data_IF_707457068550
#
_entry.id   IF_707457068550
#
_cell.length_a   1.000
_cell.length_b   1.000
_cell.length_c   1.000
_cell.angle_alpha   90.00
_cell.angle_beta   90.00
_cell.angle_gamma   90.00
#
_symmetry.space_group_name_H-M   'P 1'
#
loop_
_entity.id
_entity.type
_entity.pdbx_description
1 polymer ?
#
# COMPACT_ATOMS: atom_id res chain seq x y z
N UNK A 1 6.66 -14.21 -11.59
CA UNK A 1 7.16 -14.84 -10.33
C UNK A 1 5.67 -14.64 -9.60
N UNK A 2 4.84 -15.30 -9.56
CA UNK A 2 3.43 -15.15 -8.77
C UNK A 2 3.51 -15.00 -7.39
N UNK A 3 3.55 -13.98 -6.56
CA UNK A 3 3.57 -13.86 -5.64
C UNK A 3 2.17 -14.63 -4.85
N UNK A 4 2.32 -15.45 -3.75
CA UNK A 4 1.42 -16.53 -3.32
C UNK A 4 0.53 -15.56 -1.76
N UNK A 5 -0.39 -15.36 -2.61
CA UNK A 5 -0.94 -14.36 -0.99
C UNK A 5 -1.78 -15.57 0.11
N UNK A 6 -1.79 -15.45 1.09
CA UNK A 6 -2.43 -16.52 2.16
C UNK A 6 -2.77 -15.88 3.52
N UNK A 7 -3.82 -16.72 3.60
CA UNK A 7 -4.58 -16.42 5.10
C UNK A 7 -5.11 -17.34 5.50
N UNK A 8 -5.63 -17.11 7.10
CA UNK A 8 -6.08 -17.70 8.36
C UNK A 8 -7.50 -17.54 8.22
N UNK A 9 -7.89 -18.89 9.01
CA UNK A 9 -9.56 -19.00 9.37
C UNK A 9 -10.13 -19.29 10.95
N UNK A 10 -10.67 -18.40 11.20
CA UNK A 10 -10.83 -18.62 12.99
C UNK A 10 -11.76 -19.24 13.73
N UNK A 11 -11.65 -20.56 14.01
CA UNK A 11 -13.05 -21.57 14.37
C UNK A 11 -13.93 -20.88 15.54
N UNK A 12 -14.89 -21.24 15.59
CA UNK A 12 -16.20 -20.73 16.08
C UNK A 12 -16.56 -22.48 16.54
N UNK A 13 -16.56 -22.57 17.99
CA UNK A 13 -17.33 -23.93 18.26
C UNK A 13 -18.29 -24.01 18.67
N UNK A 14 -19.34 -24.89 18.24
CA UNK A 14 -20.89 -25.04 18.63
C UNK A 14 -20.91 -25.97 19.91
N UNK A 15 -21.70 -25.13 20.81
CA UNK A 15 -21.92 -25.65 22.13
C UNK A 15 -23.69 -26.25 22.47
N UNK A 16 -23.86 -27.02 23.07
CA UNK A 16 -25.18 -27.34 23.36
C UNK A 16 -26.17 -26.63 23.96
N UNK A 17 -27.26 -26.62 23.97
CA UNK A 17 -28.64 -26.29 24.51
C UNK A 17 -28.63 -26.58 26.22
N UNK A 18 -28.64 -25.41 27.07
CA UNK A 18 -29.44 -25.88 28.40
C UNK A 18 -30.47 -24.56 29.18
N UNK A 19 -31.33 -25.09 29.54
CA UNK A 19 -32.26 -23.90 29.80
C UNK A 19 -32.26 -23.41 31.07
N UNK A 20 -32.33 -21.92 30.73
CA UNK A 20 -33.17 -20.90 32.08
C UNK A 20 -32.51 -20.64 33.17
N UNK A 21 -31.85 -19.19 32.74
CA UNK A 21 -31.74 -17.55 34.12
C UNK A 21 -32.12 -16.63 32.86
N UNK A 22 -33.26 -16.02 33.73
CA UNK A 22 -33.06 -14.20 33.40
C UNK A 22 -31.69 -13.55 34.43
N UNK A 23 -30.80 -13.26 33.37
CA UNK A 23 -30.04 -12.19 33.87
C UNK A 23 -30.24 -11.11 33.02
N UNK A 24 -30.09 -9.54 33.65
CA UNK A 24 -30.13 -8.17 33.46
C UNK A 24 -29.17 -8.32 32.22
N UNK A 25 -29.38 -8.21 30.96
CA UNK A 25 -28.66 -7.41 29.88
C UNK A 25 -27.39 -6.62 30.08
N UNK A 26 -26.26 -7.24 30.07
CA UNK A 26 -25.03 -6.11 30.05
C UNK A 26 -25.07 -6.19 28.46
N UNK A 27 -25.28 -5.07 28.14
CA UNK A 27 -24.91 -5.12 26.94
C UNK A 27 -23.52 -4.78 26.93
N UNK A 28 -22.85 -6.06 26.72
CA UNK A 28 -21.62 -6.28 26.13
C UNK A 28 -21.45 -5.04 24.87
N UNK A 29 -20.36 -3.59 25.14
CA UNK A 29 -20.13 -2.73 24.32
C UNK A 29 -18.92 -3.24 23.34
N UNK A 30 -19.00 -4.12 22.89
CA UNK A 30 -18.16 -4.50 21.61
C UNK A 30 -17.21 -3.41 21.54
N UNK A 31 -15.94 -3.70 21.95
CA UNK A 31 -14.96 -2.94 21.95
C UNK A 31 -14.43 -2.52 20.54
N UNK A 32 -15.00 -1.28 19.96
CA UNK A 32 -14.73 -1.80 18.00
C UNK A 32 -12.97 -1.27 18.39
N UNK A 33 -12.36 -1.91 18.08
CA UNK A 33 -10.88 -1.84 18.14
C UNK A 33 -10.28 -0.91 17.46
N UNK A 34 -9.75 0.59 17.77
CA UNK A 34 -9.75 1.61 16.95
C UNK A 34 -8.88 0.64 15.88
N UNK A 35 -8.87 1.46 14.74
CA UNK A 35 -7.84 0.94 13.63
C UNK A 35 -6.52 1.15 14.23
N UNK A 36 -5.38 0.49 14.16
CA UNK A 36 -3.78 0.70 13.98
C UNK A 36 -3.66 2.36 13.04
N UNK A 37 -2.78 2.92 13.89
CA UNK A 37 -2.15 4.50 13.60
C UNK A 37 -1.15 4.06 12.46
N UNK A 38 -0.71 4.69 11.31
CA UNK A 38 0.14 4.36 10.45
C UNK A 38 0.79 5.49 10.44
N UNK A 39 1.85 6.46 10.21
CA UNK A 39 2.52 7.34 9.53
C UNK A 39 3.57 6.58 8.36
N UNK A 40 3.32 7.34 6.90
CA UNK A 40 4.14 7.03 5.91
C UNK A 40 5.18 8.68 5.89
N UNK A 41 6.78 8.19 6.11
CA UNK A 41 7.05 9.15 5.59
C UNK A 41 7.41 10.02 4.06
N UNK A 42 7.82 10.74 3.77
CA UNK A 42 8.08 10.82 2.81
C UNK A 42 9.48 10.21 1.64
N UNK A 43 8.65 10.12 0.37
CA UNK A 43 9.14 8.61 -0.47
C UNK A 43 10.72 9.83 -0.76
N UNK A 44 11.94 8.72 -0.33
CA UNK A 44 12.80 9.17 -0.96
C UNK A 44 13.77 8.26 -2.28
N UNK A 45 14.42 8.72 -2.55
CA UNK A 45 15.56 8.05 -3.92
C UNK A 45 17.03 7.90 -3.03
N UNK A 46 17.72 6.90 -3.06
CA UNK A 46 19.00 6.83 -2.59
C UNK A 46 20.12 7.58 -3.05
N UNK A 47 21.14 8.15 -2.35
CA UNK A 47 21.76 9.09 -3.23
C UNK A 47 22.67 8.60 -4.56
N UNK A 48 22.47 7.21 -4.73
CA UNK A 48 23.27 6.44 -6.00
C UNK A 48 22.47 6.56 -6.94
N UNK A 49 20.92 6.58 -6.90
CA UNK A 49 20.06 6.54 -7.49
C UNK A 49 19.80 7.88 -8.24
N UNK A 50 19.98 8.92 -7.10
CA UNK A 50 19.83 10.43 -7.71
C UNK A 50 20.85 10.63 -8.72
N UNK A 51 22.44 10.41 -8.11
CA UNK A 51 23.54 10.94 -9.04
C UNK A 51 23.12 10.06 -10.45
N UNK A 52 22.94 9.05 -10.50
CA UNK A 52 22.29 8.73 -11.98
C UNK A 52 21.73 8.98 -12.56
N UNK A 53 20.58 9.28 -12.28
CA UNK A 53 19.52 10.68 -12.89
C UNK A 53 19.80 11.69 -13.16
N UNK A 54 20.74 12.32 -12.24
CA UNK A 54 21.23 13.49 -12.23
C UNK A 54 21.68 13.80 -13.77
N UNK A 55 21.94 13.30 -14.53
CA UNK A 55 22.52 13.33 -16.08
C UNK A 55 20.83 12.85 -16.99
N UNK A 56 20.18 14.59 -16.84
CA UNK A 56 18.95 15.20 -18.11
C UNK A 56 17.84 15.17 -17.45
N UNK A 57 17.21 14.58 -18.30
CA UNK A 57 15.64 14.23 -18.34
C UNK A 57 15.22 13.38 -17.09
N UNK A 58 15.99 12.50 -16.92
CA UNK A 58 16.27 11.25 -15.55
C UNK A 58 15.42 11.86 -14.59
N UNK A 59 16.44 13.33 -14.29
CA UNK A 59 16.04 13.51 -12.71
C UNK A 59 14.78 14.07 -12.48
N UNK A 60 14.22 14.78 -13.80
CA UNK A 60 12.46 15.39 -13.67
C UNK A 60 11.73 14.00 -13.41
N UNK A 61 12.26 13.40 -14.36
CA UNK A 61 11.13 12.05 -14.69
C UNK A 61 11.16 11.53 -12.66
N UNK A 62 12.27 11.28 -12.72
CA UNK A 62 12.68 10.60 -10.94
C UNK A 62 11.62 11.32 -9.75
N UNK A 63 12.11 12.90 -10.23
CA UNK A 63 11.33 13.66 -8.77
C UNK A 63 10.20 13.69 -9.48
N UNK A 64 9.32 13.31 -10.13
CA UNK A 64 7.75 13.12 -10.37
C UNK A 64 7.08 12.13 -10.33
N UNK A 65 7.99 11.02 -10.31
CA UNK A 65 7.62 9.46 -9.34
C UNK A 65 7.77 10.25 -8.02
N UNK A 66 8.60 10.35 -7.31
CA UNK A 66 8.88 10.56 -5.56
C UNK A 66 7.62 11.41 -5.05
N UNK A 67 7.36 12.65 -6.28
CA UNK A 67 6.23 12.96 -5.79
C UNK A 67 4.72 12.95 -5.69
N UNK A 68 4.63 12.31 -6.99
CA UNK A 68 3.81 11.60 -7.56
C UNK A 68 3.59 10.60 -6.52
N UNK A 69 4.27 9.88 -6.15
CA UNK A 69 4.07 8.28 -5.01
C UNK A 69 3.83 8.77 -3.73
N UNK A 70 4.16 9.98 -3.08
CA UNK A 70 3.54 10.44 -1.80
C UNK A 70 2.56 10.63 -2.43
N UNK A 71 1.56 11.32 -3.06
CA UNK A 71 -0.14 11.44 -2.94
C UNK A 71 -0.86 10.04 -3.33
N UNK A 72 -0.63 9.53 -4.46
CA UNK A 72 -0.92 8.66 -4.89
C UNK A 72 -0.94 7.43 -3.64
N UNK A 73 0.57 7.16 -2.76
CA UNK A 73 0.40 6.27 -1.81
C UNK A 73 -0.29 6.00 -0.71
N UNK A 74 -0.64 7.38 -0.40
CA UNK A 74 -1.39 7.95 1.00
C UNK A 74 -2.65 7.74 0.21
N UNK A 75 -3.20 8.13 -0.80
CA UNK A 75 -4.39 7.88 -1.59
C UNK A 75 -4.62 6.51 -1.16
N UNK A 76 -4.16 5.90 -1.42
CA UNK A 76 -4.13 4.01 -2.27
C UNK A 76 -3.99 3.77 -0.73
N UNK A 77 -3.54 3.73 0.26
CA UNK A 77 -3.47 3.45 1.64
C UNK A 77 -4.92 3.88 2.94
N UNK A 78 -5.22 5.17 2.35
CA UNK A 78 -6.65 5.68 2.66
C UNK A 78 -7.39 4.45 2.34
N UNK A 79 -8.20 4.32 0.91
CA UNK A 79 -8.57 3.41 0.21
C UNK A 79 -8.77 2.02 0.97
N UNK A 80 -7.98 1.66 1.12
CA UNK A 80 -7.84 0.40 2.54
C UNK A 80 -8.74 0.59 3.42
N UNK A 81 -8.72 1.21 3.87
CA UNK A 81 -9.44 1.80 4.92
C UNK A 81 -9.18 1.08 6.51
N UNK A 82 -7.84 0.39 6.35
CA UNK A 82 -7.54 0.01 7.59
C UNK A 82 -6.53 0.64 8.62
N UNK A 83 -6.14 1.62 8.14
CA UNK A 83 -5.44 2.35 9.33
C UNK A 83 -5.95 4.06 9.67
N UNK A 84 -5.43 4.68 10.42
CA UNK A 84 -5.76 5.96 10.97
C UNK A 84 -4.60 6.38 10.25
N UNK A 85 -4.31 7.31 9.22
CA UNK A 85 -3.08 7.84 8.45
C UNK A 85 -2.51 9.18 9.17
N UNK A 86 -1.40 9.66 10.19
CA UNK A 86 -0.98 10.58 10.15
C UNK A 86 -0.28 10.63 9.58
N UNK A 87 0.12 12.57 9.19
CA UNK A 87 0.09 13.06 7.87
C UNK A 87 2.39 13.58 8.23
N UNK A 88 2.68 12.58 8.39
CA UNK A 88 4.23 12.75 8.58
C UNK A 88 4.72 13.35 7.39
N UNK A 89 4.19 13.11 5.91
CA UNK A 89 4.92 14.00 5.14
C UNK A 89 4.19 15.33 4.96
N UNK A 90 2.93 15.35 5.63
CA UNK A 90 2.56 17.17 5.95
C UNK A 90 2.57 17.72 6.73
N UNK A 91 3.46 16.77 7.32
CA UNK A 91 3.98 17.59 8.91
C UNK A 91 4.55 19.02 8.75
N UNK A 92 5.43 19.35 7.70
CA UNK A 92 5.36 21.19 7.44
C UNK A 92 4.64 21.88 7.52
N UNK A 93 3.66 21.54 6.65
CA UNK A 93 1.87 22.27 6.61
C UNK A 93 1.46 22.27 7.74
N UNK A 94 0.85 21.09 8.67
CA UNK A 94 0.58 20.66 9.70
C UNK A 94 1.21 21.82 10.81
N UNK A 95 2.42 21.91 11.04
CA UNK A 95 3.10 22.54 11.78
C UNK A 95 3.13 24.33 11.54
N UNK A 96 3.05 24.59 10.42
CA UNK A 96 2.09 25.81 10.23
C UNK A 96 1.30 26.25 10.81
N UNK A 97 0.18 25.29 10.22
CA UNK A 97 -1.18 25.73 11.34
C UNK A 97 -1.10 25.96 12.39
N UNK A 98 -0.54 25.01 13.01
CA UNK A 98 -0.12 24.83 14.57
C UNK A 98 0.27 26.12 15.01
N UNK A 99 1.35 26.90 14.30
CA UNK A 99 1.84 27.79 14.92
C UNK A 99 0.90 29.43 14.35
N UNK A 100 0.24 29.11 13.30
CA UNK A 100 -1.07 30.24 12.89
C UNK A 100 -1.50 30.24 14.37
N UNK A 101 -2.35 29.01 14.73
CA UNK A 101 -2.90 28.93 16.11
C UNK A 101 -2.63 29.32 17.03
N UNK A 102 -1.21 28.97 17.19
CA UNK A 102 -0.33 29.56 18.50
C UNK A 102 -0.06 31.40 18.52
N UNK A 103 -0.45 31.96 17.24
CA UNK A 103 0.00 33.21 17.30
C UNK A 103 -0.54 34.32 17.48
N UNK A 104 -1.78 33.86 17.88
CA UNK A 104 -2.71 34.96 18.40
C UNK A 104 -3.26 35.38 17.32
N UNK A 105 -3.45 35.13 16.23
CA UNK A 105 -4.32 35.31 14.42
C UNK A 105 -5.54 34.71 14.61
N UNK A 106 -5.57 33.23 15.49
CA UNK A 106 -6.95 32.38 15.14
C UNK A 106 -7.64 32.94 16.69
N UNK A 107 -8.99 32.98 16.64
CA UNK A 107 -9.69 32.35 17.82
C UNK A 107 -9.54 31.53 18.70
N UNK A 108 -9.17 31.69 20.20
CA UNK A 108 -8.36 31.02 21.25
C UNK A 108 -10.13 30.40 21.30
N UNK A 109 -10.88 30.59 21.22
CA UNK A 109 -12.32 30.24 21.97
C UNK A 109 -13.02 29.19 20.79
N UNK A 110 -12.48 28.73 19.86
CA UNK A 110 -12.79 27.85 18.60
C UNK A 110 -12.38 26.70 19.30
N UNK A 111 -13.21 25.51 19.22
CA UNK A 111 -12.90 24.06 19.83
C UNK A 111 -12.65 23.75 18.73
N UNK A 112 -12.24 23.65 17.91
CA UNK A 112 -11.57 23.15 16.65
C UNK A 112 -10.05 24.16 16.35
N UNK A 113 -9.91 24.68 17.13
CA UNK A 113 -8.39 25.50 16.86
C UNK A 113 -7.53 24.41 17.39
N UNK A 114 -6.31 24.08 16.23
CA UNK A 114 -5.19 23.64 16.55
C UNK A 114 -4.38 23.70 17.77
N UNK A 115 -4.24 22.55 18.29
CA UNK A 115 -3.25 22.58 19.40
C UNK A 115 -1.14 22.82 19.24
N UNK A 116 -0.83 23.37 19.54
CA UNK A 116 0.87 23.10 19.07
C UNK A 116 0.75 21.99 20.00
N UNK A 117 1.90 20.99 18.59
CA UNK A 117 2.39 19.87 19.56
C UNK A 117 1.57 18.87 19.81
N UNK A 118 0.33 19.28 19.44
CA UNK A 118 -1.24 18.07 19.80
C UNK A 118 -0.98 16.84 18.85
N UNK A 119 0.20 16.32 18.15
CA UNK A 119 0.33 15.75 17.17
C UNK A 119 -0.18 14.05 17.27
N UNK A 120 -0.99 13.60 16.04
CA UNK A 120 -1.36 12.38 17.09
C UNK A 120 0.29 11.25 16.90
N UNK A 121 0.03 10.21 17.66
CA UNK A 121 1.03 8.90 18.18
C UNK A 121 0.52 8.20 17.07
N UNK A 122 1.65 7.39 16.09
CA UNK A 122 1.78 6.39 15.48
C UNK A 122 2.08 5.11 16.12
N UNK A 123 1.41 4.08 15.76
CA UNK A 123 1.90 2.59 16.20
C UNK A 123 3.44 2.10 15.68
N UNK A 124 2.75 2.60 14.36
CA UNK A 124 3.91 2.00 12.86
C UNK A 124 3.96 3.63 12.14
N UNK A 125 5.45 3.26 11.20
CA UNK A 125 5.75 3.78 10.51
C UNK A 125 6.23 3.03 9.29
N UNK A 126 5.72 3.61 8.27
CA UNK A 126 6.21 2.70 6.96
C UNK A 126 7.27 3.82 6.22
N UNK A 127 8.46 3.78 5.37
CA UNK A 127 9.24 4.41 5.08
C UNK A 127 9.39 3.95 3.43
N UNK A 128 9.78 4.60 2.50
CA UNK A 128 9.55 3.96 1.14
C UNK A 128 11.04 4.67 0.37
N UNK A 129 11.53 3.86 -0.17
CA UNK A 129 12.92 4.10 -0.39
C UNK A 129 13.26 3.67 -1.87
N UNK A 130 13.37 4.38 -2.47
CA UNK A 130 13.83 3.90 -4.26
C UNK A 130 15.22 3.84 -4.43
N UNK A 131 15.46 2.26 -4.82
CA UNK A 131 16.80 2.00 -4.46
C UNK A 131 17.38 1.59 -6.38
N UNK A 132 16.39 1.43 -7.22
CA UNK A 132 16.74 1.40 -8.50
C UNK A 132 15.82 2.40 -9.56
N UNK A 133 16.01 2.99 -9.83
CA UNK A 133 15.39 3.59 -11.19
C UNK A 133 15.53 3.62 -12.34
N UNK A 134 15.83 3.53 -13.66
CA UNK A 134 15.89 3.50 -15.23
C UNK A 134 14.83 4.28 -16.14
N UNK A 135 15.01 4.91 -17.06
CA UNK A 135 13.91 5.61 -17.82
C UNK A 135 14.52 5.03 -19.28
N UNK A 136 14.25 4.27 -19.96
CA UNK A 136 14.77 3.29 -21.30
C UNK A 136 13.82 3.91 -22.37
N UNK A 137 14.78 4.81 -23.06
CA UNK A 137 13.40 5.11 -24.42
C UNK A 137 14.43 4.47 -25.67
N UNK A 138 13.75 3.29 -26.30
CA UNK A 138 14.15 2.89 -27.27
C UNK A 138 13.70 3.61 -28.77
N UNK A 139 13.71 3.56 -29.96
CA UNK A 139 13.61 4.44 -31.32
C UNK A 139 13.39 3.12 -32.18
N UNK A 140 13.38 3.02 -32.79
CA UNK A 140 13.20 2.35 -33.82
C UNK A 140 12.35 2.68 -35.10
N UNK A 141 12.62 2.56 -36.42
CA UNK A 141 11.84 2.70 -37.91
C UNK A 141 11.73 1.62 -38.35
N UNK A 142 9.88 1.39 -38.72
CA UNK A 142 8.97 0.41 -38.91
C UNK A 142 9.14 0.83 -40.36
N UNK A 143 9.64 -0.17 -41.21
CA UNK A 143 9.10 -0.33 -43.00
C UNK A 143 7.71 -0.59 -43.04
N UNK A 144 6.73 0.03 -43.27
CA UNK A 144 5.04 0.18 -43.80
C UNK A 144 4.69 0.32 -44.78
N UNK A 145 3.66 -0.57 -44.87
CA UNK A 145 2.79 0.13 -46.39
C UNK A 145 2.27 1.55 -46.68
N UNK A 146 2.42 2.07 -45.93
CA UNK A 146 2.31 3.47 -46.03
C UNK A 146 3.64 4.33 -46.02
N UNK A 147 4.83 3.31 -45.63
CA UNK A 147 6.39 4.06 -45.73
C UNK A 147 7.16 4.36 -44.46
N UNK A 148 8.02 4.96 -44.15
CA UNK A 148 8.71 4.42 -42.74
C UNK A 148 8.36 5.01 -41.70
N UNK A 149 7.12 4.58 -40.79
CA UNK A 149 7.17 5.08 -39.43
C UNK A 149 8.28 5.14 -38.48
N UNK A 150 8.08 5.97 -37.82
CA UNK A 150 8.86 6.10 -36.18
C UNK A 150 8.28 5.64 -34.83
N UNK A 151 8.79 4.20 -34.45
CA UNK A 151 8.09 4.28 -33.25
C UNK A 151 9.36 4.41 -32.21
N UNK A 152 8.66 4.43 -30.97
CA UNK A 152 9.15 5.13 -29.64
C UNK A 152 8.61 4.12 -28.63
N UNK A 153 9.31 3.61 -28.14
CA UNK A 153 9.44 2.69 -26.55
C UNK A 153 9.91 3.26 -25.81
N UNK A 154 9.24 3.63 -24.78
CA UNK A 154 9.62 4.10 -23.42
C UNK A 154 8.81 3.02 -22.17
N UNK A 155 10.59 2.38 -21.75
CA UNK A 155 9.95 1.58 -20.16
C UNK A 155 10.97 2.33 -19.10
N UNK A 156 9.85 2.27 -18.33
CA UNK A 156 10.66 2.79 -16.90
C UNK A 156 10.56 1.73 -15.69
N UNK A 157 11.61 1.50 -15.21
CA UNK A 157 11.61 0.62 -14.34
C UNK A 157 12.08 0.97 -13.06
N UNK A 158 11.27 0.75 -11.52
CA UNK A 158 11.74 1.28 -10.61
C UNK A 158 11.63 0.09 -9.69
N UNK A 159 12.13 0.43 -8.91
CA UNK A 159 12.38 -0.77 -7.65
C UNK A 159 12.75 -0.03 -6.12
N UNK A 160 11.73 -0.39 -5.58
CA UNK A 160 12.12 0.46 -4.03
C UNK A 160 11.73 -0.61 -2.77
N UNK A 161 12.85 -0.44 -1.46
CA UNK A 161 12.40 -1.12 -0.22
C UNK A 161 11.49 -0.63 0.25
N UNK A 162 10.37 -0.89 0.93
CA UNK A 162 9.47 -0.82 1.70
C UNK A 162 9.78 -1.20 3.01
N UNK A 163 10.34 -0.10 4.27
CA UNK A 163 10.10 -0.84 5.50
C UNK A 163 9.54 -0.40 6.44
N UNK A 164 9.21 -0.88 7.18
CA UNK A 164 7.80 -0.61 8.39
C UNK A 164 7.99 -1.44 9.89
N UNK A 165 8.09 -0.08 10.76
CA UNK A 165 8.97 -0.07 11.91
C UNK A 165 7.58 0.10 13.41
N UNK A 166 8.10 -0.77 14.18
CA UNK A 166 6.96 -0.59 15.44
C UNK A 166 7.50 0.47 16.17
N UNK A 167 6.78 1.68 16.45
CA UNK A 167 7.43 3.06 17.21
C UNK A 167 7.49 2.81 19.02
N UNK A 168 7.03 1.64 19.10
CA UNK A 168 7.30 1.37 20.68
C UNK A 168 8.19 0.66 21.07
N UNK A 169 8.61 -0.36 20.06
CA UNK A 169 9.99 -0.74 20.47
C UNK A 169 11.17 -0.24 19.52
N UNK A 170 10.58 0.27 18.39
CA UNK A 170 11.97 0.99 17.62
C UNK A 170 12.31 -0.15 16.76
N UNK A 171 11.59 -1.65 16.89
CA UNK A 171 12.16 -3.16 16.06
C UNK A 171 11.33 -2.88 14.39
N UNK A 172 12.09 -3.04 13.49
CA UNK A 172 11.47 -3.21 11.92
C UNK A 172 11.01 -4.60 12.20
N UNK A 173 9.85 -4.34 11.15
CA UNK A 173 8.46 -5.34 11.34
C UNK A 173 8.94 -6.13 10.06
N UNK A 174 8.96 -5.30 9.32
CA UNK A 174 9.03 -6.14 7.43
C UNK A 174 10.22 -4.84 7.00
N UNK A 175 10.47 -5.56 6.19
CA UNK A 175 11.18 -4.82 4.64
C UNK A 175 11.35 -5.59 3.71
N UNK A 176 10.25 -4.93 2.60
CA UNK A 176 9.91 -5.98 1.09
C UNK A 176 10.98 -4.83 0.23
N UNK A 177 11.08 -5.39 -0.50
CA UNK A 177 11.68 -4.89 -1.89
C UNK A 177 10.64 -4.76 -3.20
N UNK A 178 9.71 -3.68 -3.29
CA UNK A 178 8.81 -3.56 -4.44
C UNK A 178 9.43 -3.23 -5.74
N UNK A 179 9.54 -4.08 -6.72
CA UNK A 179 9.92 -3.57 -8.04
C UNK A 179 8.48 -3.31 -9.33
N UNK A 180 8.61 -2.62 -10.24
CA UNK A 180 7.86 -2.13 -10.96
C UNK A 180 8.53 -1.83 -12.53
N UNK A 181 7.73 -2.96 -13.68
CA UNK A 181 8.48 -2.66 -14.71
C UNK A 181 7.25 -1.47 -15.87
N UNK A 182 7.01 -0.70 -16.41
CA UNK A 182 6.19 -0.55 -17.09
C UNK A 182 6.51 0.13 -18.35
N UNK A 183 5.87 -0.18 -19.42
CA UNK A 183 6.53 0.60 -20.86
C UNK A 183 5.15 0.81 -21.49
N UNK A 184 5.19 1.94 -22.61
CA UNK A 184 4.17 2.41 -23.22
C UNK A 184 5.22 2.67 -24.57
N UNK A 185 4.19 2.27 -25.89
CA UNK A 185 4.71 2.61 -27.03
C UNK A 185 4.01 3.69 -28.01
N UNK A 186 4.48 4.59 -28.63
CA UNK A 186 4.09 5.36 -29.36
C UNK A 186 4.72 5.24 -30.84
N UNK A 187 3.15 5.71 -31.17
CA UNK A 187 4.04 5.39 -33.15
C UNK A 187 3.65 6.40 -34.38
N UNK A 188 4.11 6.94 -34.39
CA UNK A 188 4.49 8.41 -35.45
C UNK A 188 4.24 7.67 -36.70
N UNK A 189 3.00 7.95 -37.73
CA UNK A 189 2.90 7.74 -39.02
C UNK A 189 3.42 8.68 -39.30
N UNK A 190 4.09 8.82 -40.72
CA UNK A 190 4.93 9.78 -41.64
C UNK A 190 3.23 10.89 -42.26
N UNK A 191 3.90 12.10 -42.00
CA UNK A 191 3.21 12.96 -42.88
C UNK A 191 2.03 13.19 -41.21
N UNK A 192 1.53 12.66 -40.41
CA UNK A 192 1.13 13.34 -38.97
C UNK A 192 1.67 14.27 -38.05
N UNK A 193 0.71 15.69 -37.26
CA UNK A 193 0.95 16.16 -36.54
C UNK A 193 0.22 15.38 -35.04
N UNK A 194 0.80 15.24 -34.05
CA UNK A 194 0.90 14.82 -33.53
C UNK A 194 1.52 15.94 -32.23
N UNK A 195 0.12 16.51 -31.06
CA UNK A 195 0.37 17.35 -30.30
C UNK A 195 0.28 16.23 -28.81
N UNK A 196 1.61 15.69 -28.35
CA UNK A 196 2.02 15.36 -27.39
C UNK A 196 2.40 13.67 -27.65
N UNK A 197 2.75 13.09 -26.59
CA UNK A 197 3.14 11.41 -26.46
C UNK A 197 2.33 10.49 -25.82
N UNK A 198 1.98 9.69 -26.05
CA UNK A 198 1.79 8.20 -25.34
C UNK A 198 2.18 8.00 -24.15
N UNK A 199 3.96 7.88 -24.60
CA UNK A 199 4.86 8.11 -23.14
C UNK A 199 4.84 8.80 -22.15
N UNK A 200 3.95 9.93 -22.00
CA UNK A 200 3.84 10.80 -20.84
C UNK A 200 2.81 10.50 -20.28
N UNK A 201 2.13 9.63 -20.34
CA UNK A 201 0.64 9.46 -19.47
C UNK A 201 1.68 7.97 -18.54
N UNK A 202 2.44 7.66 -18.98
CA UNK A 202 3.66 6.42 -18.25
C UNK A 202 4.17 6.82 -17.38
N UNK A 203 4.16 8.20 -16.50
CA UNK A 203 4.60 8.12 -15.61
C UNK A 203 3.75 8.22 -13.97
N UNK A 204 2.67 8.30 -14.53
CA UNK A 204 1.42 8.64 -13.83
C UNK A 204 0.77 7.07 -13.29
N UNK A 205 0.81 6.20 -14.59
CA UNK A 205 1.16 4.36 -14.81
C UNK A 205 1.45 3.96 -13.61
N UNK A 206 2.93 4.59 -13.99
CA UNK A 206 4.14 4.03 -13.08
C UNK A 206 3.71 4.35 -11.56
N UNK A 207 2.95 5.60 -11.41
CA UNK A 207 3.05 6.31 -10.00
C UNK A 207 1.73 5.58 -9.15
N UNK A 208 0.62 5.37 -10.09
CA UNK A 208 -0.43 4.57 -9.85
C UNK A 208 -0.32 3.39 -9.07
N UNK A 209 0.46 2.48 -10.07
CA UNK A 209 0.76 0.81 -9.88
C UNK A 209 1.64 0.38 -8.64
N UNK A 210 2.71 1.57 -8.68
CA UNK A 210 3.39 1.56 -7.56
C UNK A 210 3.06 1.66 -6.32
N UNK A 211 2.47 2.87 -6.16
CA UNK A 211 1.63 3.10 -4.84
C UNK A 211 0.63 2.28 -4.63
N UNK A 212 -0.11 1.53 -5.15
CA UNK A 212 -1.46 0.47 -4.89
C UNK A 212 -0.63 -0.82 -4.60
N UNK A 213 0.56 -1.42 -4.95
CA UNK A 213 1.39 -2.47 -4.92
C UNK A 213 2.36 -2.22 -3.22
N UNK A 214 2.94 -1.13 -3.02
CA UNK A 214 3.29 -0.76 -1.95
C UNK A 214 2.59 -0.92 -0.57
N UNK A 215 1.31 0.26 -1.05
CA UNK A 215 -0.18 0.10 -0.20
C UNK A 215 -0.72 -1.21 0.10
N UNK A 216 -0.58 -1.67 -0.69
CA UNK A 216 -0.72 -3.34 -0.36
C UNK A 216 -0.03 -4.24 0.25
N UNK A 217 1.78 -4.27 -0.01
CA UNK A 217 2.39 -4.43 0.78
C UNK A 217 2.41 -3.83 2.25
N UNK A 218 2.22 -2.67 2.84
CA UNK A 218 2.34 -2.24 4.22
C UNK A 218 1.32 -2.81 4.32
N UNK A 219 -0.22 -3.11 3.96
CA UNK A 219 -1.48 -3.29 4.70
C UNK A 219 -1.38 -4.79 4.97
N UNK A 220 -0.21 -5.48 4.49
CA UNK A 220 -0.49 -7.21 4.51
C UNK A 220 0.63 -7.44 5.28
N UNK A 221 1.42 -6.90 5.29
CA UNK A 221 2.76 -6.84 6.27
C UNK A 221 1.91 -6.55 7.74
N UNK A 222 1.20 -5.63 7.98
CA UNK A 222 0.58 -5.03 9.39
C UNK A 222 -0.51 -5.71 9.94
N UNK A 223 -1.46 -6.37 8.96
CA UNK A 223 -2.89 -6.36 9.10
C UNK A 223 -3.31 -7.70 7.95
N UNK A 224 -2.43 -9.14 7.85
CA UNK A 224 -2.69 -10.03 7.05
C UNK A 224 -4.45 -10.62 6.87
N UNK A 225 -4.23 -10.51 5.44
CA UNK A 225 -6.14 -11.03 5.62
C UNK A 225 -6.65 -12.22 6.13
N UNK A 226 -7.55 -11.90 6.62
CA UNK A 226 -8.26 -13.08 7.53
C UNK A 226 -9.65 -12.88 6.78
N UNK A 227 -10.18 -14.82 7.09
CA UNK A 227 -11.67 -14.71 6.51
C UNK A 227 -12.32 -14.64 7.77
N UNK A 228 -13.83 -13.92 7.50
CA UNK A 228 -15.11 -13.25 7.95
C UNK A 228 -15.51 -14.09 8.04
N UNK A 229 -16.13 -14.87 7.23
CA UNK A 229 -17.32 -15.63 7.14
C UNK A 229 -17.34 -16.84 5.56
N UNK A 230 -17.96 -18.35 6.33
CA UNK A 230 -17.58 -19.29 5.15
C UNK A 230 -19.04 -19.74 5.27
N UNK A 231 -19.84 -18.99 4.31
CA UNK A 231 -21.40 -19.56 3.95
C UNK A 231 -21.49 -20.37 3.01
N UNK A 232 -22.34 -21.38 2.55
CA UNK A 232 -22.86 -22.06 1.50
C UNK A 232 -21.52 -22.73 0.40
N UNK A 233 -20.23 -22.61 1.28
CA UNK A 233 -19.33 -22.66 0.01
C UNK A 233 -18.38 -21.51 -0.30
N UNK A 234 -18.83 -20.06 -0.39
CA UNK A 234 -18.91 -18.89 -0.20
C UNK A 234 -17.81 -18.31 1.04
N UNK A 235 -16.63 -17.67 0.68
CA UNK A 235 -15.80 -17.21 1.75
C UNK A 235 -16.10 -15.89 1.46
N UNK A 236 -15.76 -14.96 2.60
CA UNK A 236 -16.10 -13.28 2.46
C UNK A 236 -14.82 -13.57 3.58
N UNK A 237 -14.07 -12.47 3.41
CA UNK A 237 -12.89 -11.83 4.14
C UNK A 237 -12.39 -10.82 3.64
N UNK A 238 -11.45 -10.13 4.36
CA UNK A 238 -11.49 -8.94 4.83
C UNK A 238 -10.35 -7.82 3.97
N UNK A 239 -10.73 -8.11 2.94
CA UNK A 239 -10.05 -7.57 1.63
C UNK A 239 -11.08 -7.14 0.09
N UNK A 240 -10.77 -6.02 -0.73
CA UNK A 240 -11.84 -5.37 -1.20
C UNK A 240 -10.80 -5.28 -2.59
N UNK A 241 -11.26 -5.21 -3.85
CA UNK A 241 -10.30 -4.57 -5.24
C UNK A 241 -9.37 -3.03 -4.40
N UNK A 242 -9.78 -2.52 -3.87
CA UNK A 242 -9.00 -1.34 -3.25
C UNK A 242 -7.61 -1.56 -2.69
N UNK A 243 -7.27 -3.24 -2.23
CA UNK A 243 -6.72 -3.98 -1.17
C UNK A 243 -6.48 -4.83 -2.40
N UNK A 244 -5.97 -4.58 -3.68
CA UNK A 244 -5.58 -5.42 -4.84
C UNK A 244 -5.85 -6.78 -5.32
N UNK A 245 -7.01 -7.25 -4.62
CA UNK A 245 -7.82 -8.34 -4.76
C UNK A 245 -8.44 -8.10 -6.59
N UNK A 246 -8.80 -8.78 -7.31
CA UNK A 246 -8.59 -9.03 -8.51
C UNK A 246 -9.96 -10.09 -8.69
N UNK A 247 -10.94 -10.23 -9.45
CA UNK A 247 -11.93 -11.24 -9.63
C UNK A 247 -11.29 -12.45 -10.72
N UNK A 248 -11.23 -13.79 -10.01
CA UNK A 248 -10.60 -14.53 -10.71
C UNK A 248 -9.26 -14.82 -10.20
N UNK A 249 -8.44 -14.60 -9.15
CA UNK A 249 -7.27 -14.85 -8.35
C UNK A 249 -7.84 -15.89 -7.37
N UNK A 250 -6.65 -16.50 -7.56
CA UNK A 250 -6.76 -18.14 -6.42
C UNK A 250 -5.95 -18.03 -5.11
N UNK A 251 -6.28 -17.80 -4.32
CA UNK A 251 -5.89 -17.75 -2.85
C UNK A 251 -6.10 -19.44 -2.21
N UNK A 252 -4.71 -19.50 -1.59
CA UNK A 252 -4.55 -20.45 -0.64
C UNK A 252 -4.84 -19.84 0.86
N UNK A 253 -6.28 -20.94 1.12
CA UNK A 253 -6.76 -21.04 2.14
C UNK A 253 -6.30 -21.87 3.88
N UNK A 254 -5.68 -21.16 4.63
CA UNK A 254 -5.03 -21.92 5.97
C UNK A 254 -6.19 -21.71 7.14
N UNK A 255 -5.75 -22.69 8.19
CA UNK A 255 -6.37 -22.78 8.90
C UNK A 255 -5.29 -22.69 10.38
N UNK A 256 -5.79 -21.57 11.60
CA UNK A 256 -4.49 -21.51 12.84
C UNK A 256 -4.11 -23.03 13.37
N UNK A 257 -3.40 -23.64 13.56
CA UNK A 257 -3.07 -24.27 14.38
C UNK A 257 -2.16 -23.96 15.90
N UNK A 258 -1.31 -24.92 16.41
CA UNK A 258 -0.80 -24.52 17.54
C UNK A 258 0.16 -23.21 17.35
N UNK A 259 0.97 -23.13 18.37
CA UNK A 259 1.40 -21.69 18.40
C UNK A 259 3.28 -21.94 18.16
N UNK A 260 3.54 -21.63 17.26
CA UNK A 260 5.03 -21.91 17.05
C UNK A 260 6.05 -21.11 18.06
N UNK A 261 6.53 -21.72 19.00
CA UNK A 261 7.17 -21.27 19.89
C UNK A 261 8.74 -21.37 19.61
N UNK A 262 9.71 -20.27 18.84
CA UNK A 262 11.11 -20.54 19.14
C UNK A 262 11.80 -21.28 20.13
N UNK A 263 12.68 -23.08 19.91
CA UNK A 263 12.87 -23.23 21.09
C UNK A 263 14.40 -22.36 21.64
N UNK A 264 14.60 -21.84 20.79
CA UNK A 264 16.32 -21.35 21.46
C UNK A 264 15.86 -19.66 22.07
N UNK A 265 15.03 -19.17 21.52
CA UNK A 265 14.90 -17.90 21.85
C UNK A 265 13.40 -17.54 22.59
N UNK A 266 12.34 -18.15 22.55
CA UNK A 266 10.95 -18.51 23.19
C UNK A 266 10.26 -17.36 22.42
N UNK A 267 10.71 -16.83 21.37
CA UNK A 267 9.89 -15.64 20.25
C UNK A 267 8.69 -16.70 19.78
N UNK A 268 7.69 -15.90 19.88
CA UNK A 268 6.14 -16.60 19.44
C UNK A 268 6.47 -16.39 17.97
N UNK A 269 6.36 -17.15 16.92
CA UNK A 269 6.71 -17.15 15.25
C UNK A 269 5.50 -16.95 14.84
N UNK A 270 3.90 -17.01 15.55
CA UNK A 270 3.08 -16.98 14.97
C UNK A 270 2.25 -18.35 15.23
N UNK A 271 1.62 -18.84 14.30
CA UNK A 271 0.50 -20.37 14.48
C UNK A 271 1.21 -20.89 13.43
N UNK A 272 0.92 -22.52 13.27
CA UNK A 272 0.99 -23.14 12.37
C UNK A 272 -0.42 -22.52 11.60
N UNK A 273 0.17 -22.63 10.03
CA UNK A 273 -0.58 -22.79 8.88
C UNK A 273 -0.98 -23.70 8.28
N UNK A 274 -2.12 -24.58 8.68
CA UNK A 274 -2.55 -25.63 7.92
C UNK A 274 -3.45 -25.14 6.60
N UNK A 275 -2.88 -25.65 5.37
CA UNK A 275 -3.57 -25.59 4.21
C UNK A 275 -5.00 -26.31 4.50
N UNK A 276 -5.70 -25.67 4.48
CA UNK A 276 -6.94 -25.84 3.77
C UNK A 276 -7.63 -26.15 3.02
N UNK A 277 -7.18 -25.69 1.76
CA UNK A 277 -7.22 -25.73 0.17
C UNK A 277 -7.48 -24.15 -0.50
N UNK A 278 -8.12 -24.68 -1.78
CA UNK A 278 -7.81 -23.25 -2.19
C UNK A 278 -8.81 -22.48 -2.93
N UNK A 279 -9.14 -21.03 -2.89
CA UNK A 279 -10.44 -20.32 -3.26
C UNK A 279 -10.04 -19.80 -4.22
N UNK A 280 -11.35 -19.40 -4.99
CA UNK A 280 -11.58 -18.34 -6.06
C UNK A 280 -12.03 -17.30 -5.93
N UNK A 281 -11.64 -15.70 -6.26
CA UNK A 281 -11.78 -14.76 -6.02
C UNK A 281 -13.21 -14.62 -6.88
N UNK A 282 -14.72 -14.51 -6.63
CA UNK A 282 -15.40 -14.35 -7.36
C UNK A 282 -15.92 -13.19 -8.10
N UNK A 283 -15.83 -12.34 -6.58
CA UNK A 283 -16.04 -10.87 -6.63
C UNK A 283 -14.74 -10.04 -5.96
N UNK A 284 -14.15 -8.73 -6.13
CA UNK A 284 -13.39 -8.44 -5.54
C UNK A 284 -14.08 -7.23 -4.55
N UNK A 285 -15.44 -7.16 -5.02
CA UNK A 285 -16.07 -5.88 -4.37
C UNK A 285 -15.53 -4.24 -4.34
N UNK A 286 -15.80 -3.61 -4.08
CA UNK A 286 -15.38 -2.20 -3.88
C UNK A 286 -14.52 -1.72 -2.82
#
# INVERSE_FOLDING_TARGET
MRTLNRFSVCRCALGLLTIGLLLPGVSAEAAQGSKPRLAITKITANDAVVRQAAGGNDSTVLTQIIEGTDGQLMNAMQQTRKFELVGRSDLDAILREQDLAASGLVDPADPQTARQFGLAGVQYVATVAIDNFQDITARATLEGQFGPSEAERRTIQLQAVVRIYDTTTGTMLESTSVRLDESATNEIITGAREDGRRTNLLIGDVVAAFSSVAANTITDSILPPKVLAYTMGVISFNRTAASGVEAGQIWEVFAPGDELIDPDTGESLGVEEISIGWARVTDAGS
#
